data_IF_079316087492
#
_entry.id   IF_079316087492
#
_cell.length_a   1.000
_cell.length_b   1.000
_cell.length_c   1.000
_cell.angle_alpha   90.00
_cell.angle_beta   90.00
_cell.angle_gamma   90.00
#
_symmetry.space_group_name_H-M   'P 1'
#
loop_
_entity.id
_entity.type
_entity.pdbx_description
1 polymer ?
#
# COMPACT_ATOMS: atom_id res chain seq x y z
N UNK A 1 7.53 -7.86 1.85
CA UNK A 1 8.03 -9.30 1.50
C UNK A 1 9.23 -9.30 2.32
N UNK A 2 9.62 -10.54 2.23
CA UNK A 2 10.80 -10.60 2.88
C UNK A 2 11.91 -9.60 2.80
N UNK A 3 12.45 -9.45 1.29
CA UNK A 3 13.38 -8.86 0.80
C UNK A 3 13.63 -7.66 1.66
N UNK A 4 12.41 -6.88 1.64
CA UNK A 4 12.57 -5.70 2.31
C UNK A 4 12.24 -5.38 3.99
N UNK A 5 11.53 -6.68 4.03
CA UNK A 5 11.68 -6.59 5.98
C UNK A 5 13.11 -6.53 5.62
N UNK A 6 13.76 -7.39 5.32
CA UNK A 6 14.99 -8.10 6.71
C UNK A 6 16.39 -6.30 5.88
N UNK A 7 16.05 -6.07 4.74
CA UNK A 7 17.26 -4.73 4.41
C UNK A 7 16.66 -3.34 4.95
N UNK A 8 15.18 -3.16 5.27
CA UNK A 8 14.33 -1.95 6.12
C UNK A 8 14.85 -2.28 7.39
N UNK A 9 14.67 -4.01 7.97
CA UNK A 9 14.96 -3.66 9.37
C UNK A 9 16.65 -3.62 9.69
N UNK A 10 17.32 -4.17 8.92
CA UNK A 10 19.26 -3.46 8.89
C UNK A 10 19.05 -2.26 8.87
N UNK A 11 18.46 -1.50 8.13
CA UNK A 11 18.29 0.11 7.61
C UNK A 11 18.09 0.59 9.34
N UNK A 12 16.88 0.45 9.66
CA UNK A 12 16.26 0.89 11.16
C UNK A 12 16.91 0.44 12.06
N UNK A 13 18.22 -0.94 12.12
CA UNK A 13 18.59 -0.99 13.12
C UNK A 13 20.02 -0.32 13.22
N UNK A 14 20.61 0.33 11.99
CA UNK A 14 21.75 1.15 11.99
C UNK A 14 21.35 2.68 11.67
N UNK A 15 20.06 3.02 11.82
CA UNK A 15 19.65 4.25 11.76
C UNK A 15 20.07 5.38 12.95
N UNK A 16 20.53 6.40 12.99
CA UNK A 16 20.93 6.97 14.79
C UNK A 16 19.77 7.63 15.05
N UNK A 17 18.60 7.84 14.74
CA UNK A 17 17.34 7.82 14.62
C UNK A 17 16.28 6.81 15.17
N UNK A 18 15.40 7.27 16.31
CA UNK A 18 14.23 6.13 16.95
C UNK A 18 13.65 6.06 15.73
N UNK A 19 13.59 4.37 15.49
CA UNK A 19 12.55 3.72 14.59
C UNK A 19 11.83 2.93 15.10
N UNK A 20 10.16 3.26 14.33
CA UNK A 20 9.31 2.22 14.71
C UNK A 20 8.50 1.46 13.94
N UNK A 21 9.31 0.42 13.87
CA UNK A 21 9.11 -1.11 12.61
C UNK A 21 7.82 -1.93 13.05
N UNK A 22 7.08 -1.68 11.92
CA UNK A 22 5.53 -2.47 12.27
C UNK A 22 5.63 -3.79 11.27
N UNK A 23 5.57 -4.44 11.40
CA UNK A 23 5.65 -5.85 11.04
C UNK A 23 4.01 -6.07 10.88
N UNK A 24 3.90 -6.58 9.49
CA UNK A 24 2.68 -6.68 9.18
C UNK A 24 2.46 -8.49 9.13
N UNK A 25 1.93 -8.64 10.60
CA UNK A 25 1.60 -10.61 10.74
C UNK A 25 1.09 -11.24 10.16
N UNK A 26 -0.03 -10.85 9.04
CA UNK A 26 -0.83 -11.15 8.06
C UNK A 26 0.17 -11.94 6.82
N UNK A 27 1.57 -10.97 7.09
CA UNK A 27 2.42 -11.31 5.72
C UNK A 27 3.64 -12.23 5.99
N UNK A 28 3.26 -12.72 7.60
CA UNK A 28 4.71 -13.65 7.68
C UNK A 28 4.61 -14.90 7.38
N UNK A 29 3.92 -15.48 6.66
CA UNK A 29 3.61 -16.80 6.22
C UNK A 29 3.63 -16.63 4.83
N UNK A 30 3.73 -15.79 4.30
CA UNK A 30 3.09 -15.45 2.59
C UNK A 30 2.30 -14.01 2.15
N UNK A 31 2.09 -13.92 1.23
CA UNK A 31 1.64 -12.80 0.62
C UNK A 31 -0.15 -13.23 1.20
N UNK A 32 -0.66 -11.88 1.42
CA UNK A 32 -2.02 -12.15 1.14
C UNK A 32 -2.96 -11.11 0.52
N UNK A 33 -3.73 -11.37 -0.49
CA UNK A 33 -4.32 -10.25 -1.48
C UNK A 33 -5.97 -9.95 -1.05
N UNK A 34 -6.31 -10.59 0.02
CA UNK A 34 -7.50 -10.31 0.87
C UNK A 34 -9.14 -11.44 0.41
N UNK A 35 -7.97 -12.54 -0.10
CA UNK A 35 -9.32 -13.35 -0.71
C UNK A 35 -8.45 -14.87 0.28
N UNK A 36 -9.97 -14.77 1.36
CA UNK A 36 -9.84 -15.85 2.06
C UNK A 36 -10.93 -17.22 2.39
N UNK A 37 -10.95 -17.44 0.93
CA UNK A 37 -11.79 -18.20 0.21
C UNK A 37 -10.80 -19.31 -0.26
N UNK A 38 -8.97 -18.79 -0.40
CA UNK A 38 -8.43 -19.26 -1.29
C UNK A 38 -7.42 -19.52 -0.21
N UNK A 39 -6.32 -20.66 -0.72
CA UNK A 39 -5.44 -20.96 1.12
C UNK A 39 -4.60 -20.21 0.23
N UNK A 40 -3.49 -19.35 1.30
CA UNK A 40 -2.24 -18.60 1.53
C UNK A 40 -1.41 -19.44 0.57
N UNK A 41 -0.62 -18.80 0.19
CA UNK A 41 0.74 -19.14 -0.97
C UNK A 41 1.45 -18.97 -0.35
N UNK A 42 2.81 -19.79 0.25
CA UNK A 42 3.67 -19.59 1.18
C UNK A 42 4.63 -18.53 0.27
N UNK A 43 5.46 -17.91 1.02
CA UNK A 43 6.82 -16.99 0.10
C UNK A 43 7.73 -17.62 -0.50
N UNK A 44 7.72 -19.22 -0.12
CA UNK A 44 8.74 -20.04 -1.30
C UNK A 44 8.37 -20.24 -2.36
N UNK A 45 6.80 -19.81 -3.21
CA UNK A 45 6.74 -19.84 -4.16
C UNK A 45 6.18 -18.46 -4.64
N UNK A 46 6.78 -17.36 -4.40
CA UNK A 46 6.32 -16.02 -4.47
C UNK A 46 7.47 -15.04 -4.82
N UNK A 47 7.64 -14.41 -5.47
CA UNK A 47 9.14 -13.87 -6.86
C UNK A 47 9.62 -13.44 -5.29
N UNK A 48 9.36 -12.79 -3.88
CA UNK A 48 10.03 -12.15 -3.57
C UNK A 48 10.35 -12.81 -2.27
N UNK A 49 10.19 -13.89 -2.11
CA UNK A 49 10.66 -14.91 -1.74
C UNK A 49 11.89 -15.42 -1.01
N UNK A 50 13.05 -15.16 -2.21
CA UNK A 50 14.08 -15.09 -1.95
C UNK A 50 15.08 -13.78 -1.73
N UNK A 51 15.39 -14.29 -0.89
CA UNK A 51 15.90 -13.19 0.50
C UNK A 51 17.94 -13.61 0.21
N UNK A 52 18.88 -12.26 -0.10
CA UNK A 52 19.66 -12.57 -0.80
C UNK A 52 20.66 -13.08 1.02
N UNK A 53 21.63 -13.45 1.09
CA UNK A 53 22.34 -13.72 2.07
C UNK A 53 23.60 -12.89 2.28
N UNK A 54 23.90 -12.46 3.35
CA UNK A 54 24.99 -11.39 3.60
C UNK A 54 23.71 -10.13 3.74
N UNK A 55 24.69 -9.28 4.30
CA UNK A 55 24.13 -7.38 4.85
C UNK A 55 23.82 -6.66 3.44
N UNK A 56 22.67 -6.34 3.59
CA UNK A 56 22.00 -4.94 2.45
C UNK A 56 21.50 -4.54 3.40
N UNK A 57 21.21 -3.23 2.85
CA UNK A 57 20.26 -2.37 3.14
C UNK A 57 19.15 -1.70 2.30
N UNK A 58 18.07 -1.46 2.27
CA UNK A 58 16.71 -1.13 1.61
C UNK A 58 16.86 0.86 2.35
N UNK A 59 16.95 1.37 1.48
CA UNK A 59 16.94 2.89 2.36
C UNK A 59 15.87 3.29 2.90
N UNK A 60 15.72 3.80 4.02
CA UNK A 60 14.65 4.81 4.63
C UNK A 60 13.94 5.98 3.79
N UNK A 61 12.75 6.09 4.01
CA UNK A 61 12.60 7.15 2.90
C UNK A 61 12.05 7.01 1.78
N UNK A 62 12.12 5.88 1.13
CA UNK A 62 12.05 5.37 -0.31
C UNK A 62 11.10 4.49 -0.39
N UNK A 63 9.83 4.92 -1.45
CA UNK A 63 8.94 3.82 -1.61
C UNK A 63 9.50 2.86 -2.67
N UNK A 64 8.62 2.33 -3.43
CA UNK A 64 8.57 1.07 -4.51
C UNK A 64 7.26 1.05 -5.19
N UNK A 65 7.60 1.12 -6.31
CA UNK A 65 6.18 0.49 -7.61
C UNK A 65 6.57 -0.80 -7.40
N UNK A 66 5.25 -1.53 -6.54
CA UNK A 66 5.20 -2.58 -6.93
C UNK A 66 4.58 -3.34 -8.69
N UNK A 67 3.41 -2.16 -9.06
CA UNK A 67 2.85 -2.20 -10.60
C UNK A 67 3.03 -1.30 -10.87
N UNK A 68 3.70 -1.04 -12.19
CA UNK A 68 3.69 -0.08 -12.90
C UNK A 68 1.89 0.17 -13.43
N UNK A 69 2.08 1.75 -13.92
CA UNK A 69 0.53 1.92 -14.31
C UNK A 69 0.52 3.57 -14.49
N UNK A 70 -0.41 3.80 -16.09
CA UNK A 70 -0.70 4.76 -16.01
C UNK A 70 -2.02 5.63 -15.71
N UNK A 71 -3.41 4.94 -15.27
CA UNK A 71 -4.46 5.35 -15.11
C UNK A 71 -4.70 5.68 -13.74
N UNK A 72 -3.96 5.24 -12.76
CA UNK A 72 -4.25 5.66 -11.59
C UNK A 72 -3.62 5.47 -10.64
N UNK A 73 -3.04 6.13 -9.74
CA UNK A 73 -1.99 5.89 -8.52
C UNK A 73 -2.32 5.62 -7.15
N UNK A 74 -2.11 4.75 -7.13
CA UNK A 74 -2.58 3.35 -5.42
C UNK A 74 -1.53 3.72 -4.44
N UNK A 75 -1.59 4.48 -3.35
CA UNK A 75 -0.75 5.05 -2.16
C UNK A 75 -1.29 3.47 -1.26
N UNK A 76 -0.33 2.62 -1.01
CA UNK A 76 -0.77 1.79 -0.09
C UNK A 76 0.84 1.22 1.07
N UNK A 77 0.80 0.49 1.87
CA UNK A 77 1.58 -0.29 2.52
C UNK A 77 1.61 -1.43 3.36
N UNK A 78 2.48 -2.33 3.89
CA UNK A 78 1.99 -3.32 4.11
C UNK A 78 1.38 -4.53 3.83
N UNK A 79 0.01 -5.40 4.36
CA UNK A 79 -0.86 -6.03 3.49
C UNK A 79 -1.52 -5.66 2.41
N UNK A 80 -2.29 -3.90 2.30
CA UNK A 80 -2.84 -3.87 1.46
C UNK A 80 -2.16 -3.34 -0.11
N UNK A 81 -0.52 -3.80 0.04
CA UNK A 81 -0.26 -3.72 -1.33
C UNK A 81 -0.63 -4.91 -2.14
N UNK A 82 -0.59 -5.60 -1.61
CA UNK A 82 -0.80 -6.95 -2.24
C UNK A 82 -2.62 -7.19 -2.30
N UNK A 83 -3.71 -6.85 -1.69
CA UNK A 83 -4.85 -6.59 -2.44
C UNK A 83 -4.88 -5.90 -3.14
N UNK A 84 -4.13 -4.73 -3.22
CA UNK A 84 -4.50 -3.62 -4.61
C UNK A 84 -3.76 -3.88 -6.20
N UNK A 85 -2.65 -4.96 -5.83
CA UNK A 85 -2.33 -5.98 -6.89
C UNK A 85 -3.43 -6.60 -7.38
N UNK A 86 -4.31 -7.31 -6.40
CA UNK A 86 -5.52 -8.01 -6.94
C UNK A 86 -6.67 -7.25 -7.34
N UNK A 87 -6.83 -6.28 -6.35
CA UNK A 87 -8.14 -5.76 -6.78
C UNK A 87 -7.74 -4.74 -8.38
N UNK A 88 -6.60 -4.28 -9.07
CA UNK A 88 -6.48 -3.84 -9.74
C UNK A 88 -6.29 -4.78 -11.30
N UNK A 89 -5.75 -6.08 -10.39
CA UNK A 89 -6.02 -7.44 -11.65
C UNK A 89 -7.47 -7.64 -12.31
N UNK A 90 -8.31 -7.13 -10.89
CA UNK A 90 -9.59 -8.08 -11.00
C UNK A 90 -10.45 -7.18 -11.93
N UNK A 91 -10.26 -5.67 -11.62
CA UNK A 91 -11.10 -4.55 -12.30
C UNK A 91 -9.98 -4.30 -14.02
N UNK A 92 -8.88 -4.86 -14.10
CA UNK A 92 -8.65 -4.66 -15.17
C UNK A 92 -7.66 -3.07 -15.29
N UNK A 93 -7.72 -2.64 -14.49
CA UNK A 93 -7.19 -1.01 -14.40
C UNK A 93 -6.06 -1.13 -14.59
N UNK A 94 -5.42 -0.29 -14.92
CA UNK A 94 -3.59 0.07 -15.34
C UNK A 94 -3.44 1.09 -13.72
N UNK A 95 -3.39 0.43 -13.19
CA UNK A 95 -3.45 1.46 -11.59
C UNK A 95 -1.41 1.23 -10.99
N UNK A 96 -1.41 2.46 -11.07
CA UNK A 96 0.10 2.14 -10.55
C UNK A 96 0.10 1.85 -8.81
N UNK A 97 1.04 0.56 -8.81
CA UNK A 97 0.89 0.32 -7.34
C UNK A 97 1.81 0.46 -6.72
N UNK A 98 1.65 1.60 -5.29
CA UNK A 98 3.09 2.37 -4.88
C UNK A 98 2.80 1.94 -2.87
N UNK A 99 4.17 0.89 -2.93
CA UNK A 99 4.45 0.36 -1.55
C UNK A 99 5.28 1.58 -1.29
N UNK A 100 4.69 2.26 0.08
CA UNK A 100 5.75 3.32 0.85
C UNK A 100 6.70 3.02 1.03
N UNK A 101 6.66 1.65 1.63
CA UNK A 101 7.46 1.50 2.55
C UNK A 101 7.64 2.28 4.16
N UNK A 102 8.27 3.30 3.90
CA UNK A 102 8.72 4.39 4.94
C UNK A 102 7.30 5.30 5.53
N UNK A 103 6.64 5.20 6.31
CA UNK A 103 5.87 6.04 6.64
C UNK A 103 6.13 7.35 7.22
N UNK A 104 6.83 7.98 7.83
CA UNK A 104 7.63 8.66 7.91
C UNK A 104 9.02 8.76 8.25
N UNK A 105 10.04 9.73 7.54
CA UNK A 105 10.03 10.88 6.64
C UNK A 105 9.51 9.45 5.44
N UNK A 106 8.13 10.44 4.46
CA UNK A 106 8.06 9.36 3.32
C UNK A 106 8.53 9.98 2.06
N UNK A 107 8.40 9.08 0.81
CA UNK A 107 9.13 9.63 -0.34
C UNK A 107 7.94 10.33 -0.75
N UNK A 108 7.74 11.61 -0.81
CA UNK A 108 7.05 12.25 -0.81
C UNK A 108 7.72 12.98 -2.79
N UNK A 109 8.55 12.78 -3.11
CA UNK A 109 8.87 12.60 -4.84
C UNK A 109 8.55 11.50 -5.66
N UNK A 110 8.32 10.18 -4.99
CA UNK A 110 7.82 9.35 -5.61
C UNK A 110 6.54 9.32 -5.98
N UNK A 111 5.73 9.64 -4.99
CA UNK A 111 4.58 9.63 -4.51
C UNK A 111 3.76 11.14 -5.96
N UNK A 112 4.46 12.21 -5.73
CA UNK A 112 4.14 13.24 -6.68
C UNK A 112 4.56 12.63 -7.80
N UNK A 113 5.52 12.35 -7.83
CA UNK A 113 5.86 11.88 -10.06
C UNK A 113 4.73 11.38 -10.21
N UNK A 114 4.21 9.77 -9.45
CA UNK A 114 2.89 9.05 -9.86
C UNK A 114 1.71 9.83 -9.96
N UNK A 115 1.07 10.36 -9.02
CA UNK A 115 -0.05 11.41 -9.36
C UNK A 115 -0.05 12.35 -10.36
N UNK A 116 1.13 12.87 -10.38
CA UNK A 116 1.23 13.85 -11.59
C UNK A 116 0.77 12.94 -13.09
N UNK A 117 1.91 11.53 -12.86
CA UNK A 117 1.68 11.08 -13.98
C UNK A 117 0.31 10.30 -14.74
N UNK A 118 -0.47 10.10 -13.48
CA UNK A 118 -1.61 9.46 -13.60
C UNK A 118 -2.99 10.15 -13.54
N UNK A 119 -2.84 11.01 -12.79
CA UNK A 119 -3.92 12.32 -12.72
C UNK A 119 -5.06 11.66 -11.52
N UNK A 120 -5.03 11.17 -11.08
CA UNK A 120 -6.10 10.02 -9.94
C UNK A 120 -5.08 9.20 -9.10
N UNK A 121 -5.86 9.47 -7.96
CA UNK A 121 -4.86 8.79 -6.64
C UNK A 121 -6.37 7.97 -5.81
N UNK A 122 -5.78 6.68 -5.36
CA UNK A 122 -6.79 6.05 -3.98
C UNK A 122 -5.72 5.59 -3.13
N UNK A 123 -6.08 6.37 -1.63
CA UNK A 123 -5.10 5.98 -0.69
C UNK A 123 -5.97 4.58 0.12
N UNK A 124 -5.13 3.66 0.33
CA UNK A 124 -5.21 2.17 0.90
C UNK A 124 -4.49 1.81 1.92
N UNK A 125 -5.40 1.56 3.71
CA UNK A 125 -5.21 1.16 4.38
C UNK A 125 -5.34 0.72 5.46
N UNK A 126 -5.13 -0.40 6.34
CA UNK A 126 -5.96 -1.04 7.13
C UNK A 126 -6.62 -0.26 8.60
N UNK A 127 -5.76 0.81 8.84
CA UNK A 127 -6.56 1.47 10.04
C UNK A 127 -7.39 2.11 9.71
N UNK A 128 -8.26 2.64 10.57
CA UNK A 128 -9.12 3.46 10.42
C UNK A 128 -9.52 4.71 9.93
N UNK A 129 -10.78 5.07 9.66
CA UNK A 129 -10.41 6.23 8.51
C UNK A 129 -10.32 7.65 8.86
N UNK A 130 -11.06 7.87 10.21
CA UNK A 130 -10.76 9.29 10.77
C UNK A 130 -9.62 9.53 11.38
N UNK A 131 -8.70 10.41 11.20
CA UNK A 131 -7.29 10.81 11.28
C UNK A 131 -6.38 9.56 11.33
N UNK A 132 -6.42 8.63 10.47
CA UNK A 132 -5.85 7.82 10.31
C UNK A 132 -4.59 8.52 8.97
N UNK A 133 -3.85 7.41 8.32
CA UNK A 133 -2.17 7.95 8.17
C UNK A 133 -3.10 8.86 6.49
N UNK A 134 -4.10 7.71 5.86
CA UNK A 134 -4.25 8.51 4.82
C UNK A 134 -4.95 10.02 4.71
N UNK A 135 -5.43 10.21 5.61
CA UNK A 135 -5.77 11.55 5.49
C UNK A 135 -4.73 12.92 5.32
N UNK A 136 -3.39 12.66 6.01
CA UNK A 136 -2.16 12.75 5.87
C UNK A 136 -1.64 13.19 4.25
N UNK A 137 -1.79 11.89 3.74
CA UNK A 137 -1.50 11.27 2.11
C UNK A 137 -2.40 12.34 1.79
N UNK A 138 -3.31 12.36 1.63
CA UNK A 138 -4.62 12.68 0.72
C UNK A 138 -4.26 14.23 0.37
N UNK A 139 -3.72 14.67 2.42
CA UNK A 139 -3.49 16.58 1.74
C UNK A 139 -2.21 16.94 1.16
N UNK A 140 -1.06 16.28 1.18
CA UNK A 140 0.41 16.00 0.95
C UNK A 140 0.34 16.31 -0.79
N UNK A 141 -1.05 15.04 -1.36
CA UNK A 141 -1.44 14.94 -2.76
C UNK A 141 -1.87 15.99 -3.01
N UNK A 142 -2.75 16.76 -2.48
CA UNK A 142 -3.64 17.80 -2.88
C UNK A 142 -2.64 18.60 -3.08
N UNK A 143 -2.20 19.32 -1.89
CA UNK A 143 -1.22 20.58 -1.65
C UNK A 143 -0.22 20.49 -3.22
N UNK A 144 0.61 19.15 -3.63
CA UNK A 144 1.50 19.48 -4.41
C UNK A 144 1.07 19.05 -5.90
N UNK A 145 -0.46 17.93 -6.22
CA UNK A 145 -0.80 17.73 -7.15
C UNK A 145 -2.16 18.72 -7.56
N UNK A 146 -2.48 19.37 -7.00
CA UNK A 146 -3.78 20.21 -7.12
C UNK A 146 -4.58 20.19 -8.56
N UNK A 147 -3.21 20.66 -9.83
CA UNK A 147 -3.67 21.15 -10.94
C UNK A 147 -3.61 20.04 -11.72
N UNK A 148 -3.09 18.62 -11.33
CA UNK A 148 -2.77 17.44 -12.05
C UNK A 148 -4.06 16.76 -11.64
N UNK A 149 -4.57 16.78 -10.68
CA UNK A 149 -5.83 16.01 -10.30
C UNK A 149 -7.20 16.41 -11.21
N UNK A 150 -7.42 14.95 -11.92
CA UNK A 150 -8.42 14.60 -12.66
C UNK A 150 -9.98 14.27 -12.29
N UNK A 151 -9.80 13.51 -10.60
CA UNK A 151 -10.66 13.30 -10.42
C UNK A 151 -10.37 13.53 -8.18
N UNK A 152 -11.11 13.91 -7.24
CA UNK A 152 -11.51 13.40 -6.03
C UNK A 152 -10.48 12.28 -5.74
N UNK A 153 -9.26 12.45 -4.67
CA UNK A 153 -8.57 11.59 -4.03
C UNK A 153 -9.75 10.62 -3.13
N UNK A 154 -10.05 9.09 -3.27
CA UNK A 154 -10.40 8.15 -2.37
C UNK A 154 -9.61 7.94 -1.46
N UNK A 155 -10.40 7.28 -0.43
CA UNK A 155 -9.19 6.59 0.54
C UNK A 155 -10.19 5.43 0.87
N UNK A 156 -9.70 4.38 0.60
CA UNK A 156 -10.61 2.83 1.30
C UNK A 156 -9.45 2.21 2.50
N UNK A 157 -10.67 2.30 3.65
CA UNK A 157 -9.54 2.19 4.99
C UNK A 157 -10.17 0.95 5.90
N UNK A 158 -9.96 0.30 7.30
CA UNK A 158 -11.21 -0.20 8.14
C UNK A 158 -11.89 1.08 8.49
N UNK A 159 -13.16 0.64 9.22
CA UNK A 159 -13.79 1.55 9.29
C UNK A 159 -13.47 2.35 10.76
N UNK A 160 -14.67 2.89 11.25
CA UNK A 160 -14.24 3.72 12.64
C UNK A 160 -15.12 2.92 13.62
N UNK A 161 -14.30 1.91 13.65
CA UNK A 161 -14.90 1.08 14.94
C UNK A 161 -13.91 0.10 15.11
N UNK A 162 -14.03 -0.31 16.70
CA UNK A 162 -12.62 -1.23 17.04
C UNK A 162 -12.98 -2.51 15.71
N UNK A 163 -11.91 -3.25 15.72
CA UNK A 163 -11.66 -4.05 15.09
C UNK A 163 -12.52 -5.22 15.75
N UNK A 164 -13.64 -5.83 14.70
CA UNK A 164 -14.49 -7.06 15.26
C UNK A 164 -13.88 -8.42 15.18
N UNK A 165 -14.30 -9.37 15.47
CA UNK A 165 -13.52 -11.04 15.08
C UNK A 165 -15.06 -11.10 14.50
N UNK A 166 -15.96 -11.65 14.20
CA UNK A 166 -17.13 -12.32 13.78
C UNK A 166 -17.03 -12.06 12.52
N UNK A 167 -16.98 -9.98 12.05
CA UNK A 167 -17.04 -9.02 10.95
C UNK A 167 -15.72 -8.99 10.27
N UNK A 168 -14.71 -9.94 10.58
CA UNK A 168 -13.55 -9.11 9.71
C UNK A 168 -13.57 -9.34 8.65
N UNK A 169 -14.00 -10.00 7.50
CA UNK A 169 -13.99 -9.96 6.19
C UNK A 169 -15.05 -8.52 5.76
N UNK A 170 -16.02 -8.31 7.01
CA UNK A 170 -16.65 -6.87 6.36
C UNK A 170 -15.94 -6.19 6.73
N UNK A 171 -14.99 -5.51 7.86
CA UNK A 171 -14.11 -4.46 8.07
C UNK A 171 -12.97 -4.17 7.13
N UNK A 172 -12.32 -5.64 7.03
CA UNK A 172 -11.33 -5.74 6.22
C UNK A 172 -11.30 -5.09 5.12
N UNK A 173 -10.30 -3.93 4.43
CA UNK A 173 -10.76 -3.42 3.00
C UNK A 173 -9.88 -4.69 1.83
N UNK A 174 -11.36 -5.33 1.69
CA UNK A 174 -10.62 -6.27 1.00
C UNK A 174 -10.58 -5.91 -0.87
N UNK A 175 -10.19 -6.94 -1.63
CA UNK A 175 -9.80 -6.45 -3.22
C UNK A 175 -11.18 -6.28 -3.82
N UNK A 176 -12.66 -6.23 -3.81
CA UNK A 176 -13.78 -6.48 -3.93
C UNK A 176 -13.97 -4.87 -3.08
N UNK A 177 -13.88 -4.65 -2.41
CA UNK A 177 -14.09 -2.90 -1.96
C UNK A 177 -12.90 -1.78 -2.33
N UNK A 178 -12.16 -2.64 -2.38
CA UNK A 178 -11.01 -1.74 -3.30
C UNK A 178 -11.30 -1.19 -4.65
N UNK A 179 -11.35 -2.30 -5.29
CA UNK A 179 -11.77 -2.24 -6.91
C UNK A 179 -12.88 -1.56 -7.40
N UNK A 180 -14.11 -1.74 -6.21
CA UNK A 180 -14.91 -0.53 -6.21
C UNK A 180 -14.56 1.07 -6.24
N UNK A 181 -13.39 1.16 -5.43
CA UNK A 181 -13.15 2.46 -5.27
C UNK A 181 -12.14 3.15 -6.67
N UNK A 182 -11.88 2.10 -7.22
CA UNK A 182 -10.69 2.11 -8.20
C UNK A 182 -11.61 2.48 -9.30
N UNK A 183 -12.69 1.69 -9.55
CA UNK A 183 -13.94 2.06 -10.71
C UNK A 183 -14.12 2.80 -10.56
N UNK A 184 -15.11 3.92 -9.23
CA UNK A 184 -15.93 5.07 -8.91
C UNK A 184 -14.15 6.18 -9.30
N UNK A 185 -13.17 5.96 -9.14
CA UNK A 185 -12.03 7.26 -9.56
C UNK A 185 -11.88 7.42 -11.00
N UNK A 186 -12.26 5.84 -11.43
CA UNK A 186 -11.88 6.73 -13.23
C UNK A 186 -13.39 6.87 -13.69
N UNK A 187 -14.19 6.59 -13.53
CA UNK A 187 -16.13 6.91 -13.78
C UNK A 187 -15.76 8.86 -13.60
N UNK A 188 -15.35 9.62 -12.57
CA UNK A 188 -15.22 10.90 -12.63
C UNK A 188 -14.34 11.50 -12.99
#
# INVERSE_FOLDING_TARGET
>A
NPIDAKGLLISAIEDPDPVIFLEPKRLYNGPFDGHHDRPITPWSKHEFGEVPEGHYRVPLGKAAIRRPGAAITVLAYGTMVYVAMAAAAETGIDAEIVDLRTLLPLDLNMIVASVRKTGRCVIIHEATLTSGFGGELSALVQENCFFELEAPIRRVTGWDTPYPHAQEWDYFPGPQRVGRALLEAMEE
#
